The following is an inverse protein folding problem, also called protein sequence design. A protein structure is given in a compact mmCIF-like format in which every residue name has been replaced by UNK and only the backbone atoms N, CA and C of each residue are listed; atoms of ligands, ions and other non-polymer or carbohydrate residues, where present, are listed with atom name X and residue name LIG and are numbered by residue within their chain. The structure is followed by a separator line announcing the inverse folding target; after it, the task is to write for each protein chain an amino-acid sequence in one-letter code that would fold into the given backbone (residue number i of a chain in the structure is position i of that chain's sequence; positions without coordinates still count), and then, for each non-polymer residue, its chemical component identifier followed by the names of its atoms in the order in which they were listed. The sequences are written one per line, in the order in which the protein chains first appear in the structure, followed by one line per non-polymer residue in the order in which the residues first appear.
data_IF_955467159870
#
_entry.id   IF_955467159870
#
_cell.length_a   1.000
_cell.length_b   1.000
_cell.length_c   1.000
_cell.angle_alpha   90.00
_cell.angle_beta   90.00
_cell.angle_gamma   90.00
#
_symmetry.space_group_name_H-M   'P 1'
#
loop_
_entity.id
_entity.type
_entity.pdbx_description
1 polymer ?
#
# COMPACT_ATOMS: atom_id res chain seq x y z
N UNK A 1 14.21 -36.56 -53.00
CA UNK A 1 14.57 -34.97 -52.48
C UNK A 1 14.06 -34.59 -51.03
N UNK A 2 14.43 -33.76 -50.19
CA UNK A 2 14.43 -33.60 -48.96
C UNK A 2 13.33 -33.03 -48.83
N UNK A 3 12.64 -33.87 -47.74
CA UNK A 3 11.57 -33.03 -47.25
C UNK A 3 12.06 -32.45 -45.90
N UNK A 4 12.27 -30.55 -45.43
CA UNK A 4 12.91 -30.53 -44.53
C UNK A 4 11.18 -29.54 -43.48
N UNK A 5 11.47 -30.13 -42.37
CA UNK A 5 11.00 -30.25 -41.21
C UNK A 5 11.03 -28.55 -40.80
N UNK A 6 10.39 -27.80 -40.79
CA UNK A 6 10.50 -26.66 -39.65
C UNK A 6 9.99 -26.88 -38.74
N UNK A 7 10.51 -27.39 -37.18
CA UNK A 7 9.93 -27.19 -35.89
C UNK A 7 9.89 -25.57 -35.53
N UNK A 8 8.74 -25.13 -35.61
CA UNK A 8 8.46 -24.15 -34.83
C UNK A 8 8.65 -24.30 -33.28
N UNK A 9 9.61 -23.63 -32.59
CA UNK A 9 9.25 -23.61 -30.84
C UNK A 9 8.25 -22.76 -30.66
N UNK A 10 7.07 -23.19 -29.93
CA UNK A 10 6.31 -22.30 -29.08
C UNK A 10 7.25 -21.84 -27.98
N UNK A 11 7.35 -20.12 -27.90
CA UNK A 11 7.94 -19.75 -26.84
C UNK A 11 6.72 -19.95 -25.68
N UNK A 12 6.57 -20.51 -24.94
CA UNK A 12 6.13 -20.43 -23.95
C UNK A 12 5.93 -18.94 -22.96
N UNK A 13 5.18 -18.10 -22.87
CA UNK A 13 5.23 -16.91 -21.80
C UNK A 13 5.75 -17.03 -20.86
N UNK A 14 6.70 -17.04 -20.30
CA UNK A 14 7.11 -17.01 -19.01
C UNK A 14 6.14 -16.62 -17.72
N UNK A 15 5.20 -17.50 -17.17
CA UNK A 15 4.38 -16.61 -16.13
C UNK A 15 5.24 -15.99 -15.11
N UNK A 16 5.16 -14.54 -15.15
CA UNK A 16 5.81 -13.85 -14.34
C UNK A 16 5.42 -14.55 -12.94
N UNK A 17 5.87 -14.79 -12.04
CA UNK A 17 5.88 -15.75 -10.93
C UNK A 17 5.47 -14.64 -9.77
N UNK A 18 4.33 -14.68 -9.48
CA UNK A 18 4.37 -14.24 -8.38
C UNK A 18 4.49 -14.21 -7.10
N UNK A 19 5.47 -13.11 -6.55
CA UNK A 19 5.90 -13.03 -5.17
C UNK A 19 4.58 -13.54 -4.22
N UNK A 20 5.27 -14.39 -3.25
CA UNK A 20 4.55 -14.44 -1.73
C UNK A 20 4.13 -13.07 -1.43
N UNK A 21 2.84 -12.19 -0.99
CA UNK A 21 2.51 -11.39 -0.42
C UNK A 21 3.21 -11.04 0.86
N UNK A 22 3.77 -9.37 1.12
CA UNK A 22 4.73 -9.16 1.81
C UNK A 22 3.48 -8.18 3.22
N UNK A 23 4.12 -9.19 4.09
CA UNK A 23 3.17 -8.30 5.04
C UNK A 23 3.64 -7.87 5.93
N UNK A 24 2.77 -6.06 5.50
CA UNK A 24 3.04 -5.06 6.03
C UNK A 24 2.70 -4.73 7.82
N UNK A 25 1.61 -4.40 7.87
CA UNK A 25 0.46 -4.35 9.10
C UNK A 25 -1.13 -6.01 9.00
N UNK A 26 -0.80 -6.56 10.39
CA UNK A 26 -1.94 -7.41 10.78
C UNK A 26 -1.93 -7.20 12.15
N UNK A 27 -2.70 -6.83 13.05
CA UNK A 27 -3.09 -6.53 14.01
C UNK A 27 -1.45 -5.17 14.40
N UNK A 28 -0.64 -5.99 13.87
CA UNK A 28 0.52 -4.86 14.49
C UNK A 28 1.54 -5.02 13.18
N UNK A 29 2.43 -3.66 13.45
CA UNK A 29 3.18 -4.01 12.22
C UNK A 29 4.27 -5.22 11.88
N UNK A 30 4.71 -5.65 10.98
CA UNK A 30 4.70 -6.33 10.63
C UNK A 30 6.56 -6.55 11.09
N UNK A 31 7.04 -7.90 11.53
CA UNK A 31 8.58 -7.70 11.85
C UNK A 31 9.82 -6.81 11.08
N UNK A 32 10.19 -5.96 11.29
CA UNK A 32 11.19 -5.00 10.27
C UNK A 32 10.36 -3.91 10.05
N UNK A 33 9.44 -3.73 9.59
CA UNK A 33 8.60 -2.30 9.36
C UNK A 33 8.34 -1.66 10.91
N UNK A 34 8.44 -0.40 10.65
CA UNK A 34 8.53 0.90 11.43
C UNK A 34 7.54 1.71 11.32
N UNK A 35 6.90 2.53 12.62
CA UNK A 35 6.09 3.65 12.40
C UNK A 35 6.94 5.24 12.16
N UNK A 36 6.83 5.56 11.00
CA UNK A 36 7.75 6.55 10.82
C UNK A 36 7.20 8.18 10.49
N UNK A 37 5.35 8.12 11.21
CA UNK A 37 4.32 9.23 10.53
C UNK A 37 4.66 9.99 11.76
N UNK A 38 4.34 11.51 10.95
CA UNK A 38 4.38 13.08 10.98
C UNK A 38 3.10 13.35 10.65
N UNK A 39 2.81 14.68 11.51
CA UNK A 39 1.89 15.49 11.68
C UNK A 39 0.39 14.52 11.31
N UNK A 40 0.40 13.21 12.07
CA UNK A 40 -0.82 12.85 12.01
C UNK A 40 -0.50 12.05 13.69
N UNK A 41 -2.02 11.74 14.45
CA UNK A 41 -1.94 10.66 15.42
C UNK A 41 -2.52 9.52 15.13
N UNK A 42 -1.99 8.83 14.85
CA UNK A 42 -1.83 7.10 14.93
C UNK A 42 -2.39 5.93 16.10
N UNK A 43 -3.17 5.15 16.42
CA UNK A 43 -3.32 4.65 17.32
C UNK A 43 -3.82 3.33 17.57
N UNK A 44 -3.54 2.18 17.75
CA UNK A 44 -4.16 0.74 17.50
C UNK A 44 -5.50 0.27 18.06
N UNK A 45 -6.49 0.72 17.44
CA UNK A 45 -8.01 0.27 17.70
C UNK A 45 -8.50 -1.06 18.16
N UNK A 46 -9.00 -1.58 19.02
CA UNK A 46 -9.49 -2.94 19.22
C UNK A 46 -10.92 -2.91 18.87
N UNK A 47 -11.63 -1.88 19.02
CA UNK A 47 -13.14 -1.61 18.73
C UNK A 47 -13.62 -1.65 17.95
N UNK A 48 -12.51 -1.05 16.47
CA UNK A 48 -13.36 -0.99 14.69
C UNK A 48 -12.06 -1.61 14.31
N UNK A 49 -12.11 -2.72 13.73
CA UNK A 49 -11.40 -3.44 13.22
C UNK A 49 -11.97 -4.37 11.93
N UNK A 50 -11.09 -4.53 10.39
CA UNK A 50 -11.58 -5.23 9.70
C UNK A 50 -11.38 -6.53 10.15
N UNK A 51 -10.28 -6.96 10.04
CA UNK A 51 -9.93 -8.97 10.62
C UNK A 51 -9.31 -8.64 12.07
N UNK A 52 -9.31 -9.82 12.81
CA UNK A 52 -8.08 -9.97 13.73
C UNK A 52 -8.65 -9.06 15.38
N UNK A 53 -7.72 -8.36 15.72
CA UNK A 53 -7.72 -7.83 17.04
C UNK A 53 -7.46 -6.22 16.84
N UNK A 54 -6.89 -5.57 15.69
CA UNK A 54 -6.28 -4.36 15.98
C UNK A 54 -6.19 -3.66 14.85
N UNK A 55 -6.76 -2.53 14.29
CA UNK A 55 -7.06 -1.51 13.12
C UNK A 55 -5.99 0.03 13.82
N UNK A 56 -5.31 0.20 12.74
CA UNK A 56 -4.53 1.51 12.62
C UNK A 56 -6.11 2.78 12.97
N UNK A 57 -6.55 3.61 13.87
CA UNK A 57 -7.60 5.00 13.68
C UNK A 57 -6.05 5.96 13.49
N UNK A 58 -6.65 6.64 12.68
CA UNK A 58 -5.67 7.80 12.08
C UNK A 58 -6.57 8.91 12.02
N UNK A 59 -6.00 9.84 12.75
CA UNK A 59 -6.27 11.51 12.21
C UNK A 59 -5.28 12.35 11.79
N UNK A 60 -5.41 13.36 11.07
CA UNK A 60 -4.22 13.71 10.10
C UNK A 60 -4.37 15.32 10.06
N UNK A 61 -3.32 16.02 10.22
CA UNK A 61 -3.30 17.73 10.33
C UNK A 61 -3.11 17.73 8.46
N UNK A 62 -3.15 18.71 7.88
CA UNK A 62 -2.89 19.18 6.35
C UNK A 62 -1.42 18.47 6.31
N UNK A 63 -1.68 17.76 5.07
CA UNK A 63 -0.43 17.26 4.73
C UNK A 63 0.29 16.44 5.33
N UNK A 64 -0.30 15.65 6.84
CA UNK A 64 -0.14 14.59 7.65
C UNK A 64 -0.02 13.37 7.21
N UNK A 65 1.32 12.26 7.50
CA UNK A 65 1.28 11.23 6.72
C UNK A 65 1.35 10.29 7.51
N UNK A 66 0.57 9.12 7.57
CA UNK A 66 0.67 7.74 8.19
C UNK A 66 1.97 7.52 7.26
N UNK A 67 3.28 7.15 8.03
CA UNK A 67 4.15 6.81 7.08
C UNK A 67 4.79 5.34 7.26
N UNK A 68 4.42 4.40 6.99
CA UNK A 68 5.41 3.05 7.52
C UNK A 68 6.57 2.97 6.74
N UNK A 69 7.43 2.71 7.24
CA UNK A 69 9.21 2.32 7.00
C UNK A 69 9.35 0.77 6.61
N UNK A 70 9.96 0.37 5.65
CA UNK A 70 10.76 -1.03 5.34
C UNK A 70 11.22 -1.42 6.59
N UNK A 71 12.01 -0.77 7.57
CA UNK A 71 13.34 -0.35 8.27
C UNK A 71 14.98 -1.07 7.21
N UNK A 72 14.76 -1.48 6.34
CA UNK A 72 15.71 -1.95 5.06
C UNK A 72 14.90 -1.81 4.05
N UNK A 73 15.04 -0.89 2.41
CA UNK A 73 15.09 -1.01 1.28
C UNK A 73 14.62 -2.53 0.68
N UNK A 74 13.45 -2.45 0.41
CA UNK A 74 12.89 -4.02 -0.20
C UNK A 74 12.13 -4.09 -1.30
N UNK A 75 12.81 -4.59 -2.08
CA UNK A 75 13.36 -5.44 -3.47
C UNK A 75 11.69 -5.77 -4.13
N UNK A 76 11.11 -4.88 -4.95
CA UNK A 76 9.54 -5.30 -5.56
C UNK A 76 9.03 -6.11 -6.40
N UNK A 77 10.36 -6.97 -6.82
CA UNK A 77 10.28 -7.44 -7.58
C UNK A 77 9.58 -8.68 -7.92
N UNK A 78 8.47 -8.75 -9.09
CA UNK A 78 7.62 -9.96 -8.39
C UNK A 78 6.39 -9.84 -7.84
N UNK A 79 6.19 -8.38 -7.02
CA UNK A 79 5.06 -7.83 -6.60
C UNK A 79 4.62 -6.73 -7.85
N UNK A 80 3.01 -6.65 -7.67
CA UNK A 80 2.48 -5.42 -8.18
C UNK A 80 1.31 -4.49 -7.85
N UNK A 81 1.33 -5.12 -6.53
CA UNK A 81 0.40 -3.85 -6.02
C UNK A 81 0.37 -3.96 -4.39
N UNK A 82 -0.02 -2.08 -3.97
CA UNK A 82 -0.12 -2.53 -2.28
C UNK A 82 -1.57 -2.64 -2.26
N UNK A 83 -1.82 -3.38 -1.38
CA UNK A 83 -3.26 -4.20 -0.99
C UNK A 83 -3.66 -3.43 0.45
N UNK A 84 -4.72 -2.64 1.20
CA UNK A 84 -5.25 -2.82 2.49
C UNK A 84 -6.71 -2.44 2.16
N UNK A 85 -7.10 -2.55 3.76
CA UNK A 85 -8.44 -2.56 4.07
C UNK A 85 -8.90 -0.84 4.69
N UNK A 86 -9.70 -0.10 4.08
CA UNK A 86 -9.43 1.11 4.60
C UNK A 86 -11.28 1.51 5.25
N UNK A 87 -11.47 2.15 6.07
CA UNK A 87 -12.70 2.76 6.55
C UNK A 87 -12.72 4.34 6.81
N UNK A 88 -13.56 5.39 6.05
CA UNK A 88 -13.73 6.71 6.45
C UNK A 88 -13.89 6.88 7.83
N UNK A 89 -14.43 6.42 8.77
CA UNK A 89 -15.14 5.96 10.01
C UNK A 89 -16.51 6.15 10.42
N UNK A 90 -16.95 7.33 11.01
CA UNK A 90 -18.32 7.60 11.39
C UNK A 90 -19.05 8.60 10.00
N UNK A 91 -17.93 9.10 9.15
CA UNK A 91 -18.65 10.13 8.37
C UNK A 91 -18.69 9.68 6.94
N UNK A 92 -16.62 9.50 6.62
CA UNK A 92 -16.16 9.22 5.75
C UNK A 92 -15.92 10.64 5.58
N UNK A 93 -15.29 11.14 4.05
CA UNK A 93 -15.11 12.01 3.25
C UNK A 93 -13.62 12.74 3.07
N UNK A 94 -12.79 12.08 3.80
CA UNK A 94 -11.54 12.09 3.90
C UNK A 94 -10.95 12.38 2.71
N UNK A 95 -9.51 13.46 1.80
CA UNK A 95 -9.27 13.11 0.83
C UNK A 95 -7.68 12.41 0.95
N UNK A 96 -7.29 11.37 0.40
CA UNK A 96 -5.98 10.60 0.31
C UNK A 96 -5.41 10.48 -0.25
N UNK A 97 -4.20 10.44 -0.07
CA UNK A 97 -3.43 9.69 -1.79
C UNK A 97 -2.29 8.49 -1.22
N UNK A 98 -1.97 7.34 -1.57
CA UNK A 98 -0.35 6.68 -1.36
C UNK A 98 0.61 7.24 -2.14
N UNK A 99 1.56 7.11 -1.38
CA UNK A 99 2.86 7.57 -2.31
C UNK A 99 3.88 6.33 -1.65
N UNK A 100 4.53 5.65 -2.47
CA UNK A 100 5.82 4.88 -2.31
C UNK A 100 7.18 5.72 -2.65
N UNK A 101 7.35 5.42 -1.30
CA UNK A 101 8.88 6.28 -1.31
C UNK A 101 10.00 5.18 -1.86
N UNK A 102 11.32 4.93 -2.79
CA UNK A 102 11.73 4.36 -3.08
C UNK A 102 13.74 5.12 -2.51
N UNK A 103 14.51 3.92 -3.15
CA UNK A 103 15.85 5.06 -3.07
C UNK A 103 16.03 5.91 -3.38
N UNK A 104 15.44 5.72 -4.95
CA UNK A 104 16.16 6.99 -5.62
C UNK A 104 14.79 8.19 -5.64
N UNK A 105 14.40 8.41 -4.44
CA UNK A 105 13.40 9.30 -4.05
C UNK A 105 11.97 9.11 -4.08
N UNK A 106 11.36 10.11 -3.86
CA UNK A 106 10.22 10.20 -3.89
C UNK A 106 9.19 9.58 -5.06
N UNK A 107 8.40 8.51 -5.33
CA UNK A 107 7.82 8.01 -6.33
C UNK A 107 6.08 9.02 -6.54
N UNK A 108 5.32 8.93 -7.47
CA UNK A 108 3.93 9.64 -7.33
C UNK A 108 3.26 9.51 -6.50
N UNK A 109 2.37 10.47 -6.39
CA UNK A 109 1.20 10.28 -5.33
C UNK A 109 -0.19 9.69 -6.45
N UNK A 110 -0.98 8.84 -6.01
CA UNK A 110 -1.26 7.91 -5.91
C UNK A 110 -3.12 8.62 -5.53
N UNK A 111 -4.02 9.52 -5.84
CA UNK A 111 -4.73 9.88 -4.93
C UNK A 111 -6.35 8.66 -4.84
N UNK A 112 -6.58 8.42 -3.73
CA UNK A 112 -7.65 7.17 -3.81
C UNK A 112 -9.18 7.84 -3.64
N UNK A 113 -9.98 7.27 -3.68
CA UNK A 113 -11.40 7.43 -3.88
C UNK A 113 -11.59 8.13 -2.51
N UNK A 114 -12.50 9.35 -2.68
CA UNK A 114 -13.30 9.83 -1.49
C UNK A 114 -13.28 8.62 -0.38
N UNK A 115 -12.86 8.43 1.11
CA UNK A 115 -13.18 7.54 2.34
C UNK A 115 -14.90 7.22 2.24
N UNK A 116 -15.46 6.23 2.39
CA UNK A 116 -16.94 6.24 2.61
C UNK A 116 -16.70 5.19 4.49
N UNK A 117 -18.06 5.77 4.84
CA UNK A 117 -18.42 5.24 5.82
C UNK A 117 -18.28 3.14 5.78
N UNK A 118 -17.68 2.91 6.55
CA UNK A 118 -17.22 0.96 6.26
C UNK A 118 -15.96 0.81 5.28
N UNK A 119 -15.76 -0.84 5.58
CA UNK A 119 -14.47 -1.30 5.23
C UNK A 119 -14.60 -1.38 3.86
N UNK A 120 -13.39 -0.83 2.95
CA UNK A 120 -13.43 -0.86 1.63
C UNK A 120 -11.79 -1.30 1.19
N UNK A 121 -11.92 -2.65 0.47
CA UNK A 121 -10.80 -3.10 0.00
C UNK A 121 -10.08 -1.68 -1.15
N UNK A 122 -9.00 -1.32 -0.82
CA UNK A 122 -8.09 -0.82 -1.54
C UNK A 122 -7.53 -1.40 -2.48
N UNK A 123 -6.91 -1.52 -3.89
CA UNK A 123 -5.47 -1.81 -4.90
C UNK A 123 -4.74 -0.95 -5.11
N UNK A 124 -3.71 -0.43 -4.61
CA UNK A 124 -2.97 0.82 -5.44
C UNK A 124 -1.86 0.04 -6.29
N UNK A 125 -1.54 -0.24 -7.74
CA UNK A 125 -1.03 -0.86 -8.52
C UNK A 125 0.49 -0.12 -8.13
N UNK A 126 1.54 -0.71 -8.18
CA UNK A 126 3.01 0.08 -7.37
C UNK A 126 3.76 0.77 -8.61
N UNK A 127 3.21 0.48 -10.24
CA UNK A 127 3.42 1.21 -11.40
C UNK A 127 2.51 2.54 -11.61
N UNK A 128 1.39 2.52 -10.45
CA UNK A 128 0.85 3.79 -11.09
C UNK A 128 1.40 4.88 -9.99
N UNK A 129 2.37 4.18 -8.52
CA UNK A 129 2.81 4.97 -7.99
C UNK A 129 4.02 5.42 -8.19
N UNK A 130 4.75 5.06 -9.32
CA UNK A 130 6.27 4.56 -9.76
C UNK A 130 6.92 4.19 -9.48
N UNK A 131 6.60 2.85 -8.81
CA UNK A 131 7.75 1.72 -8.11
C UNK A 131 7.25 0.90 -8.77
N UNK A 132 7.08 0.54 -9.96
CA UNK A 132 7.12 -0.59 -11.20
C UNK A 132 8.41 -1.56 -10.76
N UNK A 133 9.67 -1.29 -10.22
CA UNK A 133 10.60 -2.08 -9.67
C UNK A 133 11.52 -1.04 -9.21
N UNK A 134 12.62 -1.96 -8.10
CA UNK A 134 13.53 -1.14 -7.18
C UNK A 134 12.78 -1.63 -6.49
N UNK A 135 13.64 -0.38 -5.27
CA UNK A 135 13.59 -0.56 -3.44
C UNK A 135 12.56 0.23 -3.08
N UNK A 136 11.53 -0.38 -2.13
CA UNK A 136 10.20 0.17 -1.38
C UNK A 136 11.50 0.67 0.05
N UNK A 137 11.47 2.05 0.38
CA UNK A 137 11.87 2.58 1.54
C UNK A 137 10.61 2.65 2.80
N UNK A 138 9.75 3.28 2.15
CA UNK A 138 8.54 3.71 2.62
C UNK A 138 7.13 3.54 2.15
N UNK A 139 6.10 3.18 2.69
CA UNK A 139 4.80 3.65 2.08
C UNK A 139 3.87 4.34 3.12
N UNK A 140 3.49 5.57 2.56
CA UNK A 140 2.66 6.65 3.00
C UNK A 140 1.53 6.77 2.95
N UNK A 141 0.67 6.95 3.63
CA UNK A 141 -1.09 7.36 3.58
C UNK A 141 -1.07 8.82 3.82
N UNK A 142 -1.07 9.79 2.83
CA UNK A 142 -0.77 10.90 3.58
C UNK A 142 -2.71 11.52 3.02
N UNK A 143 -2.65 12.48 4.13
CA UNK A 143 -3.72 13.55 3.93
C UNK A 143 -3.67 14.47 2.81
N UNK A 144 -4.06 14.50 1.63
CA UNK A 144 -4.04 14.96 0.82
C UNK A 144 -4.56 16.63 0.40
N UNK A 145 -5.70 16.95 1.72
CA UNK A 145 -6.18 18.04 1.25
C UNK A 145 -5.48 19.25 2.62
N UNK A 146 -5.95 20.64 1.96
CA UNK A 146 -5.29 21.63 3.06
C UNK A 146 -6.00 21.67 4.66
N UNK A 147 -6.72 20.62 5.03
CA UNK A 147 -7.50 20.97 6.06
C UNK A 147 -7.28 19.33 6.61
N UNK A 148 -7.32 19.56 8.23
CA UNK A 148 -7.24 18.71 8.77
C UNK A 148 -8.39 16.97 8.44
N UNK A 149 -7.69 16.29 8.51
CA UNK A 149 -8.99 14.70 7.99
C UNK A 149 -9.40 14.12 9.39
N UNK A 150 -10.94 13.94 9.65
CA UNK A 150 -11.33 13.14 10.39
C UNK A 150 -10.97 11.81 10.70
N UNK A 151 -11.13 11.25 11.27
CA UNK A 151 -10.96 9.70 12.54
C UNK A 151 -10.97 8.84 10.92
N UNK A 152 -10.18 8.01 10.16
CA UNK A 152 -10.31 7.39 9.60
C UNK A 152 -9.77 5.83 10.27
N UNK A 153 -9.81 4.62 9.87
CA UNK A 153 -9.02 3.49 9.92
C UNK A 153 -8.84 2.54 8.68
N UNK A 154 -7.51 1.88 8.85
CA UNK A 154 -6.34 1.23 8.23
C UNK A 154 -5.90 -0.29 8.81
N UNK A 155 -6.55 -0.75 7.94
CA UNK A 155 -6.30 -2.18 8.73
C UNK A 155 -5.70 -3.53 7.28
N UNK A 156 -4.64 -4.51 7.55
CA UNK A 156 -4.77 -5.83 6.54
C UNK A 156 -3.48 -5.03 5.35
N UNK A 157 -2.47 -4.38 5.79
CA UNK A 157 -1.57 -3.49 4.70
C UNK A 157 -0.65 -4.90 4.32
N UNK A 158 -0.59 -4.94 3.20
CA UNK A 158 0.08 -5.80 2.57
C UNK A 158 0.55 -5.32 0.95
N UNK A 159 1.79 -6.14 0.72
CA UNK A 159 2.20 -5.58 -0.49
C UNK A 159 1.77 -7.29 -1.63
N UNK A 160 1.73 -7.26 -2.82
CA UNK A 160 1.26 -8.44 -3.74
C UNK A 160 1.53 -8.55 -4.98
#
# INVERSE_FOLDING_TARGET
MIFAVMVFGAVSPAAAQSRAPIRVYDDALALGWNNWSFAVDAALDAGHVHDGKAAIAVTAKPWGCLAINAGSPLDVAGLTTLSFWIDGGAQGGQTLSVILNGEKGVASAVNLPPLVKGWNHIAVPLADAGLASGMLTAIWVRNSSGSPAETYFIDDIELR
#
